data_IF_170119122936
#
_entry.id   IF_170119122936
#
_cell.length_a   1.000
_cell.length_b   1.000
_cell.length_c   1.000
_cell.angle_alpha   90.00
_cell.angle_beta   90.00
_cell.angle_gamma   90.00
#
_symmetry.space_group_name_H-M   'P 1'
#
loop_
_entity.id
_entity.type
_entity.pdbx_description
1 polymer ?
#
# COMPACT_ATOMS: atom_id res chain seq x y z
N UNK A 1 -8.69 57.48 37.87
CA UNK A 1 -9.64 57.90 36.99
C UNK A 1 -9.31 56.78 35.63
N UNK A 2 -10.31 56.01 35.76
CA UNK A 2 -11.26 55.40 34.59
C UNK A 2 -11.11 54.74 33.46
N UNK A 3 -11.71 53.33 33.73
CA UNK A 3 -12.46 52.56 32.58
C UNK A 3 -11.95 52.20 31.23
N UNK A 4 -11.53 51.05 30.74
CA UNK A 4 -12.07 50.07 30.29
C UNK A 4 -12.14 48.54 30.47
N UNK A 5 -13.08 48.40 30.78
CA UNK A 5 -12.67 46.95 31.57
C UNK A 5 -14.54 45.84 30.47
N UNK A 6 -14.34 45.17 30.05
CA UNK A 6 -15.61 44.67 29.24
C UNK A 6 -15.48 44.67 27.84
N UNK A 7 -15.34 43.55 27.03
CA UNK A 7 -16.19 42.51 26.18
C UNK A 7 -14.81 41.47 25.51
N UNK A 8 -15.05 40.65 25.98
CA UNK A 8 -14.76 39.14 25.62
C UNK A 8 -15.63 38.31 26.06
N UNK A 9 -16.99 38.37 25.63
CA UNK A 9 -17.70 37.08 25.70
C UNK A 9 -17.32 35.85 25.00
N UNK A 10 -16.94 34.59 25.95
CA UNK A 10 -16.63 33.72 25.47
C UNK A 10 -18.07 32.52 24.43
N UNK A 11 -17.41 33.23 23.01
CA UNK A 11 -18.13 32.27 21.92
C UNK A 11 -17.94 30.69 22.27
N UNK A 12 -18.87 29.74 22.64
CA UNK A 12 -18.59 28.08 22.65
C UNK A 12 -18.66 27.88 20.84
N UNK A 13 -17.31 28.17 20.67
CA UNK A 13 -17.11 27.04 19.43
C UNK A 13 -16.62 25.55 20.03
N UNK A 14 -17.78 24.91 20.74
CA UNK A 14 -17.27 23.34 20.66
C UNK A 14 -17.76 22.63 19.49
N UNK A 15 -18.78 23.27 18.25
CA UNK A 15 -19.21 22.06 17.50
C UNK A 15 -18.59 22.04 15.85
N UNK A 16 -17.52 22.65 15.76
CA UNK A 16 -17.04 22.27 14.28
C UNK A 16 -15.76 21.02 14.04
N UNK A 17 -15.49 20.70 15.81
CA UNK A 17 -13.97 19.63 14.95
C UNK A 17 -14.51 17.97 14.92
N UNK A 18 -15.80 17.69 15.90
CA UNK A 18 -16.80 16.75 15.74
C UNK A 18 -17.22 16.35 14.70
N UNK A 19 -17.86 17.46 13.80
CA UNK A 19 -18.89 17.48 12.91
C UNK A 19 -17.38 17.15 11.28
N UNK A 20 -16.06 17.43 11.79
CA UNK A 20 -15.90 17.24 10.25
C UNK A 20 -14.65 15.68 10.29
N UNK A 21 -14.62 15.42 11.80
CA UNK A 21 -14.52 13.57 12.21
C UNK A 21 -15.08 12.42 11.84
N UNK A 22 -16.68 13.03 11.71
CA UNK A 22 -17.65 12.25 12.00
C UNK A 22 -17.75 12.24 9.71
N UNK A 23 -17.84 12.91 9.08
CA UNK A 23 -18.04 13.06 7.97
C UNK A 23 -16.99 12.51 6.99
N UNK A 24 -15.44 12.72 7.72
CA UNK A 24 -14.52 11.92 7.78
C UNK A 24 -14.40 10.28 7.61
N UNK A 25 -14.86 9.91 9.02
CA UNK A 25 -15.06 8.75 9.15
C UNK A 25 -15.76 7.91 8.78
N UNK A 26 -17.27 8.56 8.10
CA UNK A 26 -18.42 7.78 7.30
C UNK A 26 -18.23 8.01 5.89
N UNK A 27 -17.39 8.49 4.98
CA UNK A 27 -16.21 8.62 3.74
C UNK A 27 -15.72 7.44 3.72
N UNK A 28 -14.56 7.34 4.97
CA UNK A 28 -13.78 6.50 4.91
C UNK A 28 -14.16 5.15 4.91
N UNK A 29 -15.54 4.83 5.84
CA UNK A 29 -16.28 3.06 6.26
C UNK A 29 -16.54 3.36 5.16
N UNK A 30 -17.96 4.07 4.25
CA UNK A 30 -18.12 3.97 2.48
C UNK A 30 -17.21 3.66 1.65
N UNK A 31 -16.19 4.21 1.66
CA UNK A 31 -14.81 3.72 0.88
C UNK A 31 -14.13 1.94 0.89
N UNK A 32 -14.29 1.84 2.13
CA UNK A 32 -14.31 0.20 2.30
C UNK A 32 -15.21 -0.68 1.81
N UNK A 33 -16.17 -0.10 1.91
CA UNK A 33 -17.65 -1.04 1.58
C UNK A 33 -17.73 -1.50 0.35
N UNK A 34 -17.28 0.03 0.07
CA UNK A 34 -17.28 -0.23 -2.05
C UNK A 34 -16.55 -0.41 -2.49
N UNK A 35 -15.73 -1.28 -1.57
CA UNK A 35 -14.07 -1.60 -2.63
C UNK A 35 -14.22 -2.74 -3.54
N UNK A 36 -14.65 -3.60 -2.80
CA UNK A 36 -14.90 -5.41 -3.79
C UNK A 36 -15.80 -4.77 -4.90
N UNK A 37 -16.76 -3.97 -4.95
CA UNK A 37 -17.55 -4.06 -6.27
C UNK A 37 -17.14 -3.22 -6.76
N UNK A 38 -15.95 -2.21 -6.42
CA UNK A 38 -15.18 -1.05 -7.32
C UNK A 38 -14.30 -2.15 -8.30
N UNK A 39 -13.57 -3.03 -7.43
CA UNK A 39 -12.74 -4.13 -7.92
C UNK A 39 -12.97 -4.94 -8.74
N UNK A 40 -14.19 -5.17 -8.73
CA UNK A 40 -14.96 -6.18 -9.65
C UNK A 40 -15.52 -6.25 -10.80
N UNK A 41 -15.91 -4.23 -10.48
CA UNK A 41 -16.11 -3.60 -11.97
C UNK A 41 -14.60 -3.04 -12.65
N UNK A 42 -13.94 -2.85 -12.19
CA UNK A 42 -12.20 -2.38 -12.74
C UNK A 42 -11.99 -3.87 -13.21
N UNK A 43 -11.80 -4.76 -12.62
CA UNK A 43 -11.60 -5.78 -13.23
C UNK A 43 -12.11 -6.39 -14.56
N UNK A 44 -13.29 -6.13 -14.71
CA UNK A 44 -14.07 -6.67 -15.72
C UNK A 44 -14.48 -5.26 -17.14
N UNK A 45 -13.80 -4.94 -16.80
CA UNK A 45 -13.55 -3.05 -17.87
C UNK A 45 -12.12 -3.33 -18.60
N UNK A 46 -11.12 -3.73 -17.56
CA UNK A 46 -9.26 -3.73 -17.77
C UNK A 46 -8.49 -5.29 -17.35
N UNK A 47 -9.61 -5.88 -17.57
CA UNK A 47 -8.60 -7.67 -17.41
C UNK A 47 -7.76 -7.68 -16.14
N UNK A 48 -7.20 -6.86 -15.65
CA UNK A 48 -6.66 -6.59 -14.34
C UNK A 48 -6.59 -6.28 -13.01
N UNK A 49 -6.25 -7.16 -12.09
CA UNK A 49 -6.23 -6.24 -10.94
C UNK A 49 -6.54 -4.61 -10.73
N UNK A 50 -7.77 -4.17 -9.96
CA UNK A 50 -7.65 -2.88 -9.17
C UNK A 50 -6.13 -2.82 -8.16
N UNK A 51 -5.44 -1.18 -8.36
CA UNK A 51 -4.15 -1.60 -7.42
C UNK A 51 -4.04 -0.48 -6.72
N UNK A 52 -3.92 -0.38 -5.36
CA UNK A 52 -4.13 0.30 -3.85
C UNK A 52 -2.70 0.34 -3.37
N UNK A 53 -2.23 1.63 -4.02
CA UNK A 53 -0.80 1.82 -3.22
C UNK A 53 -0.90 2.26 -2.15
N UNK A 54 -0.16 2.30 -0.78
CA UNK A 54 -0.95 2.02 0.48
C UNK A 54 0.51 2.18 1.34
N UNK A 55 0.68 2.97 1.74
CA UNK A 55 2.18 3.20 2.95
C UNK A 55 1.97 4.44 3.47
N UNK A 56 2.95 4.41 4.50
CA UNK A 56 2.77 5.18 5.79
C UNK A 56 4.35 6.21 5.73
N UNK A 57 4.23 7.51 6.05
CA UNK A 57 5.30 8.47 5.85
C UNK A 57 5.82 9.39 6.99
N UNK A 58 6.69 9.75 7.28
CA UNK A 58 6.74 11.36 8.11
C UNK A 58 6.06 12.53 7.38
N UNK A 59 5.63 13.58 8.00
CA UNK A 59 5.88 15.13 7.77
C UNK A 59 6.74 15.33 6.56
N UNK A 60 7.99 14.80 6.69
CA UNK A 60 9.11 15.34 5.71
C UNK A 60 9.01 14.19 4.52
N UNK A 61 7.85 13.05 4.72
CA UNK A 61 8.11 12.41 3.25
C UNK A 61 9.00 10.95 3.37
N UNK A 62 9.36 10.82 4.65
CA UNK A 62 10.68 9.41 4.81
C UNK A 62 9.40 8.68 5.41
N UNK A 63 10.07 6.83 5.12
CA UNK A 63 9.75 5.88 5.04
C UNK A 63 10.20 4.75 6.04
N UNK A 64 11.62 5.36 6.25
CA UNK A 64 13.25 4.78 7.16
C UNK A 64 13.85 5.83 7.58
N UNK A 65 14.88 5.29 8.47
CA UNK A 65 15.90 6.44 8.64
C UNK A 65 16.74 6.36 7.85
N UNK A 66 18.05 6.98 7.69
CA UNK A 66 19.01 7.02 6.33
C UNK A 66 19.78 6.45 6.89
N UNK A 67 19.53 5.22 7.93
CA UNK A 67 20.68 4.02 7.08
C UNK A 67 19.57 2.94 7.39
N UNK A 68 18.48 3.29 6.71
CA UNK A 68 17.72 1.79 6.17
C UNK A 68 16.91 1.17 6.88
N UNK A 69 17.24 1.49 8.58
CA UNK A 69 16.14 0.89 9.36
C UNK A 69 14.48 1.25 9.52
N UNK A 70 14.28 -0.03 9.34
CA UNK A 70 12.31 0.59 9.51
C UNK A 70 12.22 0.47 10.98
N UNK A 71 11.22 2.28 10.58
CA UNK A 71 10.61 2.54 12.09
C UNK A 71 9.21 2.66 12.18
N UNK A 72 8.74 2.72 12.98
CA UNK A 72 6.71 2.32 13.71
C UNK A 72 6.47 3.79 12.84
N UNK A 73 5.78 4.04 12.09
CA UNK A 73 5.39 5.12 11.42
C UNK A 73 4.06 5.43 11.99
N UNK A 74 3.33 4.16 11.48
CA UNK A 74 1.78 4.20 11.93
C UNK A 74 1.52 3.69 13.39
N UNK A 75 0.59 4.76 13.71
CA UNK A 75 0.09 4.51 15.23
C UNK A 75 -1.10 3.30 15.22
N UNK A 76 -1.32 2.74 16.54
CA UNK A 76 -1.95 1.32 16.62
C UNK A 76 -3.34 1.71 15.37
N UNK A 77 -3.93 3.08 15.56
CA UNK A 77 -5.42 3.65 14.64
C UNK A 77 -4.78 3.01 13.43
N UNK A 78 -4.07 4.06 12.33
CA UNK A 78 -3.61 3.79 11.38
C UNK A 78 -3.75 2.27 10.90
N UNK A 79 -2.67 1.30 11.71
CA UNK A 79 -2.73 0.17 11.78
C UNK A 79 -3.65 -0.70 11.56
N UNK A 80 -5.23 -0.48 12.06
CA UNK A 80 -6.26 -1.17 12.21
C UNK A 80 -6.97 -0.82 10.52
N UNK A 81 -6.72 0.44 10.22
CA UNK A 81 -7.31 0.70 8.71
C UNK A 81 -6.17 0.22 7.91
N UNK A 82 -4.97 -0.12 8.05
CA UNK A 82 -4.27 -0.65 7.18
C UNK A 82 -4.64 -2.48 7.32
N UNK A 83 -4.95 -2.58 8.38
CA UNK A 83 -5.69 -3.86 8.35
C UNK A 83 -7.05 -4.06 7.37
N UNK A 84 -8.21 -3.70 7.65
CA UNK A 84 -9.18 -3.08 6.80
C UNK A 84 -8.45 -3.52 5.23
N UNK A 85 -7.78 -2.59 4.71
CA UNK A 85 -7.72 -2.62 3.37
C UNK A 85 -6.83 -3.88 3.26
N UNK A 86 -6.15 -4.47 4.14
CA UNK A 86 -5.72 -6.14 3.65
C UNK A 86 -7.12 -6.97 3.86
N UNK A 87 -7.76 -7.07 4.41
CA UNK A 87 -9.04 -7.83 4.85
C UNK A 87 -10.21 -7.41 3.52
N UNK A 88 -9.85 -6.43 2.76
CA UNK A 88 -10.76 -6.34 1.73
C UNK A 88 -10.03 -5.77 0.14
N UNK A 89 -8.97 -6.74 0.07
CA UNK A 89 -7.72 -6.78 -1.03
C UNK A 89 -7.71 -7.99 -1.35
N UNK A 90 -7.38 -8.91 -2.67
CA UNK A 90 -7.24 -10.20 -2.76
C UNK A 90 -6.13 -10.41 -2.50
N UNK A 91 -4.76 -9.37 -2.67
CA UNK A 91 -3.58 -9.99 -2.44
C UNK A 91 -2.84 -8.68 -2.19
N UNK A 92 -1.64 -8.67 -1.54
CA UNK A 92 -0.58 -8.40 -1.07
C UNK A 92 0.79 -8.19 -1.84
N UNK A 93 0.81 -6.85 -2.18
CA UNK A 93 2.23 -6.87 -3.21
C UNK A 93 3.25 -6.10 -2.35
N UNK A 94 4.40 -6.47 -2.34
CA UNK A 94 6.04 -5.82 -1.80
C UNK A 94 6.78 -6.35 -2.44
N UNK A 95 8.05 -5.46 -1.91
CA UNK A 95 9.45 -5.93 -2.63
C UNK A 95 10.05 -6.96 -2.48
N UNK A 96 11.04 -7.73 -3.03
CA UNK A 96 12.03 -8.36 -2.35
C UNK A 96 12.96 -7.72 -1.03
N UNK A 97 13.68 -6.74 -1.20
CA UNK A 97 13.95 -5.95 -0.29
C UNK A 97 13.49 -5.91 1.11
N UNK A 98 11.98 -5.60 0.63
CA UNK A 98 11.52 -4.99 2.23
C UNK A 98 10.74 -6.70 2.57
N UNK A 99 11.12 -7.55 1.98
CA UNK A 99 10.88 -8.98 2.73
C UNK A 99 12.09 -9.44 3.10
N UNK A 100 12.65 -9.20 2.43
CA UNK A 100 14.19 -9.35 3.58
C UNK A 100 14.82 -8.70 4.85
N UNK A 101 14.67 -7.52 4.68
CA UNK A 101 14.70 -6.17 5.96
C UNK A 101 13.29 -6.98 7.06
N UNK A 102 12.25 -7.17 6.67
CA UNK A 102 11.52 -7.09 7.72
C UNK A 102 10.71 -8.20 7.67
N UNK A 103 10.93 -9.21 6.85
CA UNK A 103 10.13 -10.57 6.88
C UNK A 103 8.64 -10.98 7.86
N UNK A 104 7.21 -9.56 6.40
CA UNK A 104 6.46 -9.24 7.41
C UNK A 104 5.14 -10.31 7.49
N UNK A 105 4.67 -11.11 7.83
CA UNK A 105 3.50 -11.70 7.91
C UNK A 105 2.66 -11.12 6.54
N UNK A 106 2.13 -10.14 6.22
CA UNK A 106 1.55 -9.83 5.34
C UNK A 106 -0.21 -9.92 5.91
N UNK A 107 -0.51 -10.28 6.98
CA UNK A 107 -1.55 -11.18 7.42
C UNK A 107 -2.82 -9.99 7.59
N UNK A 108 -4.06 -10.63 7.70
CA UNK A 108 -5.12 -9.51 8.80
C UNK A 108 -5.02 -9.89 10.14
N UNK A 109 -4.81 -8.91 11.31
CA UNK A 109 -4.74 -9.56 12.49
C UNK A 109 -5.32 -8.45 13.70
N UNK A 110 -5.75 -7.25 13.30
CA UNK A 110 -6.17 -6.56 13.65
C UNK A 110 -7.67 -6.06 13.79
N UNK A 111 -8.44 -6.71 12.66
CA UNK A 111 -9.63 -6.47 12.37
C UNK A 111 -10.24 -7.96 12.06
N UNK A 112 -11.32 -8.66 11.73
CA UNK A 112 -11.64 -9.33 11.48
C UNK A 112 -11.89 -9.69 9.47
N UNK A 113 -12.02 -10.99 8.97
CA UNK A 113 -11.45 -10.74 7.07
C UNK A 113 -10.37 -11.60 6.98
N UNK A 114 -10.17 -11.67 5.34
CA UNK A 114 -9.75 -12.94 5.04
C UNK A 114 -8.06 -12.45 4.93
N UNK A 115 -7.32 -13.46 5.20
CA UNK A 115 -5.92 -12.86 4.98
C UNK A 115 -5.52 -12.51 2.69
N UNK A 116 -4.90 -11.47 2.56
CA UNK A 116 -4.99 -11.19 1.60
C UNK A 116 -3.76 -12.39 0.59
N UNK A 117 -3.52 -12.88 -0.50
CA UNK A 117 -2.34 -13.69 -1.43
C UNK A 117 -1.34 -13.15 -1.11
N UNK A 118 -0.21 -13.14 -0.57
CA UNK A 118 1.58 -12.71 -0.71
C UNK A 118 1.85 -12.62 -2.31
N UNK A 119 2.70 -11.45 -2.82
CA UNK A 119 2.81 -11.52 -3.88
C UNK A 119 3.99 -10.42 -3.49
N UNK A 120 5.52 -11.30 -3.85
CA UNK A 120 6.69 -10.96 -3.80
C UNK A 120 7.31 -10.60 -5.30
N UNK A 121 7.27 -9.23 -5.46
CA UNK A 121 8.33 -8.71 -6.41
C UNK A 121 9.44 -9.17 -6.56
N UNK A 122 9.94 -10.10 -6.94
CA UNK A 122 11.36 -10.63 -7.18
C UNK A 122 12.27 -11.24 -7.96
N UNK A 123 12.93 -10.17 -9.38
CA UNK A 123 12.67 -10.49 -10.20
C UNK A 123 14.13 -11.57 -10.48
N UNK A 124 15.01 -11.97 -9.36
CA UNK A 124 16.27 -12.96 -9.54
C UNK A 124 16.01 -14.37 -8.62
N UNK A 125 14.57 -14.23 -7.70
CA UNK A 125 14.06 -15.08 -7.02
C UNK A 125 14.92 -15.24 -5.75
N UNK A 126 15.60 -14.52 -4.94
CA UNK A 126 16.43 -14.07 -3.84
C UNK A 126 15.80 -13.87 -2.74
N UNK A 127 14.37 -14.12 -2.67
CA UNK A 127 13.30 -14.61 -1.36
C UNK A 127 14.52 -16.24 -0.55
N UNK A 128 13.92 -15.58 0.66
CA UNK A 128 14.98 -16.71 1.37
C UNK A 128 13.62 -18.06 1.68
N UNK A 129 13.99 -18.85 1.67
CA UNK A 129 13.65 -20.15 2.28
C UNK A 129 12.86 -20.23 3.18
N UNK A 130 13.28 -19.33 4.53
CA UNK A 130 12.72 -19.57 6.08
C UNK A 130 12.15 -18.26 5.76
N UNK A 131 11.67 -17.75 5.00
CA UNK A 131 10.80 -16.69 4.87
C UNK A 131 9.26 -16.87 5.49
N UNK A 132 8.85 -15.89 6.67
CA UNK A 132 7.69 -16.41 7.24
C UNK A 132 6.17 -16.65 5.87
N UNK A 133 6.70 -15.78 5.05
CA UNK A 133 5.10 -16.02 3.95
C UNK A 133 5.38 -16.82 3.51
N UNK A 134 6.62 -17.97 3.00
CA UNK A 134 6.79 -19.01 2.20
C UNK A 134 5.94 -20.48 3.52
N UNK A 135 6.44 -20.16 4.55
CA UNK A 135 6.57 -21.34 5.64
C UNK A 135 5.07 -21.43 6.27
N UNK A 136 4.27 -20.62 5.76
CA UNK A 136 2.46 -20.21 6.65
C UNK A 136 1.50 -21.20 5.70
N UNK A 137 1.92 -22.47 6.54
CA UNK A 137 1.16 -23.49 5.56
C UNK A 137 -0.82 -23.49 5.39
N UNK A 138 -0.86 -24.05 4.20
CA UNK A 138 -2.21 -23.37 3.55
C UNK A 138 -2.56 -22.09 3.30
N UNK A 139 -1.40 -21.54 2.86
CA UNK A 139 -1.73 -20.36 2.33
C UNK A 139 -0.76 -20.04 1.21
N UNK A 140 -1.52 -19.86 0.08
CA UNK A 140 -0.25 -19.59 -1.31
C UNK A 140 -0.40 -18.25 -0.93
N UNK A 141 1.40 -18.64 -1.89
CA UNK A 141 2.41 -17.43 -1.45
C UNK A 141 2.95 -17.32 -3.07
N UNK A 142 2.82 -16.16 -4.02
CA UNK A 142 3.50 -15.55 -5.60
C UNK A 142 4.85 -15.15 -5.28
N UNK A 143 5.48 -15.45 -6.00
CA UNK A 143 7.24 -15.11 -6.34
C UNK A 143 7.04 -14.29 -7.66
N UNK A 144 7.03 -13.64 -8.02
CA UNK A 144 6.76 -12.51 -9.11
C UNK A 144 8.94 -12.38 -9.50
N UNK A 145 9.02 -13.34 -10.68
CA UNK A 145 10.29 -13.18 -11.20
C UNK A 145 10.57 -13.17 -12.75
N UNK A 146 11.42 -12.77 -13.02
CA UNK A 146 11.97 -12.90 -14.88
C UNK A 146 12.33 -14.06 -15.29
N UNK A 147 11.68 -14.13 -16.60
CA UNK A 147 12.46 -15.47 -17.32
C UNK A 147 14.01 -15.25 -16.93
N UNK A 148 14.31 -16.41 -16.66
CA UNK A 148 15.87 -16.68 -16.28
C UNK A 148 16.70 -17.55 -14.99
N UNK A 149 15.99 -17.84 -13.88
CA UNK A 149 16.08 -18.05 -12.89
C UNK A 149 16.67 -20.00 -12.83
N UNK A 150 17.44 -20.62 -12.49
CA UNK A 150 17.48 -21.83 -12.97
C UNK A 150 16.38 -22.83 -12.47
N UNK A 151 15.82 -24.08 -13.57
CA UNK A 151 14.72 -24.82 -13.23
C UNK A 151 15.04 -24.86 -11.59
N UNK A 152 15.99 -25.85 -11.13
CA UNK A 152 16.23 -25.79 -9.71
C UNK A 152 16.11 -24.99 -8.55
N UNK A 153 16.03 -23.54 -8.63
CA UNK A 153 15.07 -22.79 -7.52
C UNK A 153 13.62 -22.25 -7.82
N UNK A 154 13.33 -22.54 -8.74
CA UNK A 154 11.51 -22.85 -9.14
C UNK A 154 11.42 -23.82 -8.13
N UNK A 155 11.46 -25.03 -8.67
CA UNK A 155 11.63 -26.45 -8.00
C UNK A 155 11.99 -25.99 -6.27
N UNK A 156 12.71 -25.75 -5.88
CA UNK A 156 13.06 -25.14 -4.31
C UNK A 156 12.02 -24.58 -3.85
N UNK A 157 11.37 -23.33 -4.82
CA UNK A 157 10.15 -22.44 -3.99
C UNK A 157 9.17 -23.21 -4.27
N UNK A 158 8.52 -23.47 -4.84
CA UNK A 158 7.10 -24.42 -5.26
C UNK A 158 7.39 -25.33 -4.38
N UNK A 159 8.09 -26.26 -3.95
CA UNK A 159 8.10 -27.70 -3.01
C UNK A 159 8.22 -26.63 -1.34
N UNK A 160 8.75 -25.48 -0.88
CA UNK A 160 8.11 -24.53 0.13
C UNK A 160 6.89 -24.04 0.41
N UNK A 161 6.08 -24.44 -0.98
CA UNK A 161 4.62 -23.71 -1.19
C UNK A 161 4.34 -22.27 -1.98
N UNK A 162 5.68 -21.89 -2.44
CA UNK A 162 5.42 -20.76 -3.20
C UNK A 162 5.27 -20.84 -4.66
N UNK A 163 4.74 -20.10 -5.37
CA UNK A 163 3.70 -20.69 -6.68
C UNK A 163 4.99 -19.13 -7.77
N UNK A 164 5.93 -19.90 -8.18
CA UNK A 164 6.45 -18.86 -9.26
C UNK A 164 5.95 -18.35 -10.35
N UNK A 165 5.65 -16.87 -10.55
CA UNK A 165 5.06 -16.35 -11.51
C UNK A 165 6.13 -15.96 -12.48
N UNK A 166 6.26 -16.23 -14.13
CA UNK A 166 7.31 -15.54 -14.84
C UNK A 166 6.90 -14.76 -15.65
N UNK A 167 7.35 -13.91 -15.54
CA UNK A 167 7.08 -12.62 -15.75
C UNK A 167 8.23 -12.22 -16.93
N UNK A 168 7.88 -11.32 -17.84
CA UNK A 168 9.14 -10.58 -18.51
C UNK A 168 9.40 -9.40 -18.10
N UNK A 169 10.90 -9.58 -18.38
CA UNK A 169 11.64 -8.26 -17.63
C UNK A 169 11.41 -6.97 -18.77
N UNK A 170 11.30 -5.73 -17.29
CA UNK A 170 11.57 -4.67 -18.62
C UNK A 170 12.57 -4.09 -18.79
N UNK A 171 12.85 -2.88 -19.72
CA UNK A 171 13.88 -2.25 -19.63
C UNK A 171 15.33 -2.67 -19.26
N UNK A 172 15.27 -2.17 -18.05
CA UNK A 172 15.91 -2.42 -16.64
C UNK A 172 16.33 -3.43 -15.88
N UNK A 173 15.52 -4.86 -16.61
CA UNK A 173 15.36 -6.16 -16.37
C UNK A 173 14.85 -6.86 -14.67
N UNK A 174 13.79 -5.96 -14.31
CA UNK A 174 13.02 -6.08 -13.41
C UNK A 174 11.63 -6.82 -14.06
N UNK A 175 10.84 -6.80 -12.58
CA UNK A 175 9.72 -7.55 -13.67
C UNK A 175 8.75 -6.37 -14.11
N UNK A 176 8.15 -6.58 -15.46
CA UNK A 176 7.41 -5.78 -16.19
C UNK A 176 5.96 -5.79 -15.48
N UNK A 177 5.91 -4.96 -14.93
CA UNK A 177 4.37 -4.71 -13.96
C UNK A 177 3.19 -4.92 -14.53
N UNK A 178 2.90 -4.72 -16.03
CA UNK A 178 1.82 -4.33 -17.41
C UNK A 178 1.64 -6.35 -17.16
N UNK A 179 2.69 -6.76 -17.05
CA UNK A 179 2.65 -8.35 -17.35
C UNK A 179 2.57 -8.95 -16.38
N UNK A 180 2.89 -8.27 -16.00
CA UNK A 180 2.57 -9.16 -14.05
C UNK A 180 1.05 -9.21 -13.17
N UNK A 181 0.60 -7.90 -13.55
CA UNK A 181 -1.18 -7.19 -13.53
C UNK A 181 -2.39 -7.85 -14.32
N UNK A 182 -1.56 -8.48 -15.84
CA UNK A 182 -2.48 -9.35 -16.38
C UNK A 182 -2.37 -11.22 -16.27
N UNK A 183 -0.92 -11.16 -16.03
CA UNK A 183 -0.79 -12.44 -15.21
C UNK A 183 -1.60 -12.86 -13.37
N UNK A 184 -1.77 -12.07 -12.76
CA UNK A 184 -2.89 -11.93 -11.58
C UNK A 184 -4.16 -12.14 -11.71
N UNK A 185 -5.00 -11.17 -12.74
CA UNK A 185 -6.00 -11.12 -12.90
C UNK A 185 -6.45 -12.43 -14.53
N UNK A 186 -5.41 -12.92 -14.96
CA UNK A 186 -5.75 -14.80 -15.45
C UNK A 186 -5.85 -15.89 -14.06
N UNK A 187 -5.21 -15.20 -13.09
CA UNK A 187 -5.64 -16.30 -11.33
C UNK A 187 -6.43 -16.05 -10.84
N UNK A 188 -7.11 -14.93 -11.06
CA UNK A 188 -9.15 -14.70 -10.69
C UNK A 188 -8.78 -12.92 -9.93
N UNK A 189 -7.44 -13.05 -9.72
CA UNK A 189 -7.17 -11.48 -8.49
C UNK A 189 -7.58 -10.50 -9.00
N UNK A 190 -8.64 -9.57 -8.57
CA UNK A 190 -9.30 -8.68 -9.15
C UNK A 190 -8.65 -7.79 -8.59
N UNK A 191 -8.11 -7.54 -7.18
CA UNK A 191 -7.44 -6.43 -6.24
C UNK A 191 -6.12 -6.13 -5.46
N UNK A 192 -5.54 -5.78 -5.78
CA UNK A 192 -3.93 -5.53 -4.86
C UNK A 192 -3.55 -4.50 -4.24
N UNK A 193 -3.33 -4.51 -3.14
CA UNK A 193 -2.58 -3.62 -2.24
C UNK A 193 -1.10 -3.76 -2.66
N UNK A 194 -0.75 -2.41 -2.80
CA UNK A 194 1.01 -2.48 -2.91
C UNK A 194 1.39 -1.81 -1.56
N UNK A 195 1.94 -2.51 -0.73
CA UNK A 195 2.16 -2.26 0.73
C UNK A 195 3.91 -2.11 0.73
N UNK A 196 4.32 -1.74 -0.03
CA UNK A 196 5.70 -1.22 0.53
C UNK A 196 7.02 -1.37 -0.66
N UNK A 197 8.55 -0.67 0.17
CA UNK A 197 8.93 -0.56 -0.31
C UNK A 197 8.74 0.84 -1.28
N UNK A 198 10.25 2.12 -1.14
CA UNK A 198 9.81 2.89 -2.09
C UNK A 198 10.03 3.03 -3.31
N UNK A 199 11.13 2.10 -3.58
CA UNK A 199 11.35 1.62 -5.56
C UNK A 199 10.05 1.05 -5.62
N UNK A 200 9.35 0.01 -5.25
CA UNK A 200 7.56 -0.46 -5.85
C UNK A 200 6.88 0.20 -5.76
N UNK A 201 6.90 1.61 -5.13
CA UNK A 201 5.63 2.62 -4.52
C UNK A 201 5.82 3.06 -6.09
N UNK A 202 7.40 3.54 -5.88
CA UNK A 202 7.78 4.49 -7.26
C UNK A 202 7.34 3.84 -8.64
N UNK A 203 8.05 2.30 -8.78
CA UNK A 203 7.61 2.03 -9.83
C UNK A 203 6.12 1.85 -10.25
N UNK A 204 5.41 1.70 -9.38
CA UNK A 204 3.81 1.63 -9.75
C UNK A 204 3.34 3.05 -10.27
N UNK A 205 3.98 4.20 -9.61
CA UNK A 205 3.12 5.53 -9.48
C UNK A 205 3.99 6.19 -10.81
N UNK A 206 5.19 5.86 -11.29
CA UNK A 206 5.98 5.87 -13.04
C UNK A 206 5.02 5.20 -13.80
N UNK A 207 4.56 3.94 -13.67
CA UNK A 207 4.27 3.11 -14.90
C UNK A 207 2.51 3.67 -14.95
N UNK A 208 2.28 4.31 -14.03
CA UNK A 208 0.57 4.93 -14.01
C UNK A 208 -0.35 4.09 -13.71
N UNK A 209 0.22 2.49 -13.06
CA UNK A 209 -0.18 1.42 -12.62
C UNK A 209 -1.16 1.42 -11.29
N UNK A 210 -1.41 2.89 -10.49
CA UNK A 210 -2.21 2.99 -9.25
C UNK A 210 -3.79 3.25 -9.66
N UNK A 211 -4.26 2.81 -9.15
CA UNK A 211 -5.71 3.20 -9.32
C UNK A 211 -5.95 4.00 -8.11
N UNK A 212 -5.60 3.79 -6.53
CA UNK A 212 -5.71 4.57 -5.76
C UNK A 212 -5.15 4.51 -5.21
N UNK A 213 -5.08 5.68 -4.12
CA UNK A 213 -3.39 6.11 -3.33
C UNK A 213 -4.68 5.79 -1.51
N UNK A 214 -3.71 5.36 -1.23
CA UNK A 214 -3.61 5.70 1.07
C UNK A 214 -3.01 5.81 1.36
N UNK A 215 -2.19 6.93 1.66
CA UNK A 215 -1.14 7.49 2.62
C UNK A 215 -1.56 7.94 3.84
N UNK A 216 -0.98 7.27 4.67
CA UNK A 216 -0.78 7.59 5.99
C UNK A 216 0.43 8.74 6.43
N UNK A 217 -0.32 9.95 6.68
CA UNK A 217 1.43 10.77 7.22
C UNK A 217 0.95 10.32 8.87
N UNK A 218 2.30 10.04 9.35
CA UNK A 218 2.60 10.29 11.08
C UNK A 218 3.28 11.85 11.38
N UNK A 219 2.70 12.10 12.36
CA UNK A 219 2.93 13.57 12.83
C UNK A 219 4.35 14.11 13.36
N UNK A 220 5.20 13.44 12.89
CA UNK A 220 6.68 13.24 13.21
C UNK A 220 7.96 13.45 11.94
N UNK A 221 8.74 14.11 12.04
CA UNK A 221 9.94 14.35 11.31
C UNK A 221 10.95 13.44 11.43
N UNK A 222 11.22 12.95 10.59
CA UNK A 222 12.62 11.43 10.47
C UNK A 222 13.79 11.84 9.73
N UNK A 223 14.02 12.70 8.76
CA UNK A 223 15.31 13.13 7.90
C UNK A 223 15.74 12.33 7.69
N UNK A 224 15.00 11.05 6.92
CA UNK A 224 15.57 9.41 6.46
C UNK A 224 15.33 9.74 5.01
N UNK A 225 15.00 8.39 4.59
CA UNK A 225 14.84 7.68 3.21
C UNK A 225 13.33 8.17 2.75
N UNK A 226 13.33 9.21 1.73
CA UNK A 226 12.12 9.05 0.99
C UNK A 226 11.27 8.00 0.22
N UNK A 227 10.03 8.38 0.59
CA UNK A 227 9.10 7.26 0.39
C UNK A 227 8.83 7.48 -1.17
N UNK A 228 9.52 8.30 -1.93
CA UNK A 228 9.42 8.34 -3.71
C UNK A 228 10.79 8.48 -3.92
N UNK A 229 11.30 7.89 -4.89
CA UNK A 229 12.14 8.39 -5.99
C UNK A 229 11.46 9.50 -6.79
N UNK A 230 12.50 9.50 -7.52
CA UNK A 230 12.35 10.61 -8.97
C UNK A 230 11.63 10.19 -9.84
N UNK A 231 10.48 10.82 -9.80
CA UNK A 231 8.87 10.93 -10.68
C UNK A 231 9.21 11.12 -12.13
N UNK A 232 9.93 10.50 -12.89
CA UNK A 232 10.14 11.07 -14.45
C UNK A 232 9.17 11.84 -15.07
N UNK A 233 7.79 11.82 -14.78
CA UNK A 233 6.72 11.95 -15.59
C UNK A 233 6.35 13.59 -15.19
N UNK A 234 5.50 14.08 -15.54
CA UNK A 234 4.94 15.66 -15.10
C UNK A 234 4.13 15.02 -13.65
N UNK A 235 4.00 16.71 -13.21
CA UNK A 235 3.52 16.36 -11.90
C UNK A 235 2.04 15.11 -11.78
N UNK A 236 2.17 14.66 -10.13
CA UNK A 236 0.97 13.72 -10.05
C UNK A 236 -0.02 14.41 -9.32
N UNK A 237 -1.48 14.62 -10.01
CA UNK A 237 -2.53 15.42 -8.83
C UNK A 237 -2.95 13.87 -8.54
N UNK A 238 -4.57 14.56 -7.85
CA UNK A 238 -4.98 13.59 -7.26
C UNK A 238 -6.81 14.40 -7.17
N UNK A 239 -7.61 13.16 -7.70
CA UNK A 239 -9.11 13.66 -7.69
C UNK A 239 -9.84 12.98 -6.91
N UNK A 240 -11.01 12.82 -6.17
CA UNK A 240 -11.82 12.82 -5.36
C UNK A 240 -11.45 12.51 -3.89
N UNK A 241 -9.85 13.66 -3.88
CA UNK A 241 -9.25 13.19 -2.55
C UNK A 241 -10.26 13.36 -1.10
N UNK A 242 -10.08 12.98 0.27
CA UNK A 242 -10.53 13.20 1.74
C UNK A 242 -9.45 12.17 2.60
N UNK A 243 -9.35 13.31 3.62
CA UNK A 243 -8.54 13.01 4.52
C UNK A 243 -9.30 12.29 5.97
N UNK A 244 -8.74 11.44 6.53
CA UNK A 244 -9.62 10.65 7.84
C UNK A 244 -8.72 11.06 8.65
N UNK A 245 -8.94 11.69 9.82
CA UNK A 245 -8.41 11.68 10.96
C UNK A 245 -7.70 10.13 12.21
N UNK A 246 -7.17 9.29 11.86
CA UNK A 246 -6.66 8.07 12.36
C UNK A 246 -5.99 7.87 13.70
N UNK A 247 -6.61 8.65 15.02
CA UNK A 247 -5.82 8.91 15.74
C UNK A 247 -4.49 9.77 16.00
N UNK A 248 -3.69 9.44 16.11
CA UNK A 248 -2.50 11.00 15.91
C UNK A 248 -1.72 11.03 14.22
N UNK A 249 -2.54 9.92 13.38
CA UNK A 249 -2.24 9.83 12.14
C UNK A 249 -3.02 10.93 11.01
N UNK A 250 -2.68 11.17 10.10
CA UNK A 250 -3.75 11.66 8.84
C UNK A 250 -3.79 10.70 7.37
N UNK A 251 -4.69 10.40 7.42
CA UNK A 251 -4.90 9.22 6.18
C UNK A 251 -5.81 10.15 5.01
N UNK A 252 -4.62 9.80 3.80
CA UNK A 252 -5.61 11.18 2.45
C UNK A 252 -5.55 9.20 1.93
N UNK A 253 -7.05 9.62 1.21
CA UNK A 253 -7.24 8.83 0.24
C UNK A 253 -7.67 9.38 -1.42
N UNK A 254 -7.32 9.28 -2.14
CA UNK A 254 -7.05 9.72 -3.62
C UNK A 254 -7.23 8.55 -4.77
N UNK A 255 -7.56 9.44 -5.76
CA UNK A 255 -7.35 8.60 -7.28
C UNK A 255 -6.31 9.33 -7.72
N UNK A 256 -5.11 8.82 -8.32
CA UNK A 256 -4.33 9.39 -9.10
C UNK A 256 -4.66 9.75 -10.76
N UNK A 257 -4.25 11.50 -10.72
CA UNK A 257 -4.83 11.52 -11.84
C UNK A 257 -3.77 11.95 -12.86
N UNK A 258 -3.41 11.45 -14.23
CA UNK A 258 -2.55 11.28 -14.85
C UNK A 258 -2.54 12.78 -15.78
N UNK A 259 -1.56 13.50 -15.89
CA UNK A 259 -1.41 14.53 -16.80
C UNK A 259 -0.63 13.88 -18.07
N UNK A 260 -1.07 14.26 -19.49
CA UNK A 260 -0.11 13.85 -20.73
C UNK A 260 0.99 14.98 -20.52
#
# INVERSE_FOLDING_TARGET
MNRHHDLLTAGSGGDTMDGIDQAGENRCSRWFDQMPERAARFFKQSERPLVIVSYAQSLDGSIATYDRKPIPLSSHHSMVLTHRLRAVSDAILIGINTLIIDDPLLTVRLVEGNNPCPIILDSRLRIPAQSRVLRRRGHRCMVAGTIGPSHERVAELEELGGEVIHCRPDPCGKVDLVHLLHQLGRRGIQSVMVEGGGEVITSFLQSRLADHLVLTIAPRFVGGLPALGRLAAAPLSFTDGFYHCCGPDIVFFATPRWHE
#
